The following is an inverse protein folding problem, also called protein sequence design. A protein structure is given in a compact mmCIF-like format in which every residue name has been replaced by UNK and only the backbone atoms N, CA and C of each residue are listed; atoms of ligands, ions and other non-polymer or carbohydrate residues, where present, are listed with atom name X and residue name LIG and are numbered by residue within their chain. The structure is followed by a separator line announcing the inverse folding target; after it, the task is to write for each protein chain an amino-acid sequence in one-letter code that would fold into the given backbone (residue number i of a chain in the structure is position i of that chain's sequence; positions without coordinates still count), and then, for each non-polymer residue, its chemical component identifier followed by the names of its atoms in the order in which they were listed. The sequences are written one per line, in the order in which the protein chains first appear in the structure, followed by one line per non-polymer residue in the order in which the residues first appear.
data_IF_348083106804
#
_entry.id   IF_348083106804
#
_cell.length_a   1.000
_cell.length_b   1.000
_cell.length_c   1.000
_cell.angle_alpha   90.00
_cell.angle_beta   90.00
_cell.angle_gamma   90.00
#
_symmetry.space_group_name_H-M   'P 1'
#
loop_
_entity.id
_entity.type
_entity.pdbx_description
1 polymer ?
#
# COMPACT_ATOMS: atom_id res chain seq x y z
N UNK A 1 -2.17 -10.49 9.88
CA UNK A 1 -0.99 -9.35 10.04
C UNK A 1 0.23 -9.48 10.11
N UNK A 2 0.44 -10.11 11.63
CA UNK A 2 2.06 -10.49 11.92
C UNK A 2 2.78 -9.18 12.53
N UNK A 3 4.13 -8.87 12.60
CA UNK A 3 4.79 -8.56 13.05
C UNK A 3 4.79 -7.11 12.10
N UNK A 4 4.88 -5.56 13.02
CA UNK A 4 5.14 -4.25 12.30
C UNK A 4 6.69 -4.67 12.14
N UNK A 5 6.70 -3.71 10.66
CA UNK A 5 7.93 -3.69 10.52
C UNK A 5 8.48 -2.14 9.86
N UNK A 6 7.23 -1.60 9.60
CA UNK A 6 7.52 0.01 9.67
C UNK A 6 5.53 0.99 9.52
N UNK A 7 5.99 1.68 9.91
CA UNK A 7 4.90 2.96 9.18
C UNK A 7 5.22 4.02 7.83
N UNK A 8 4.45 4.33 6.92
CA UNK A 8 4.79 5.15 5.83
C UNK A 8 3.60 6.22 6.17
N UNK A 9 3.99 7.50 6.82
CA UNK A 9 3.17 8.83 6.69
C UNK A 9 2.90 9.39 5.42
N UNK A 10 1.43 9.74 5.85
CA UNK A 10 0.74 10.21 4.37
C UNK A 10 0.59 11.93 4.78
N UNK A 11 1.38 12.37 5.74
CA UNK A 11 1.76 13.87 5.97
C UNK A 11 1.37 14.42 4.58
N UNK A 12 0.75 16.46 5.12
CA UNK A 12 0.11 16.57 5.86
C UNK A 12 -1.53 15.72 6.17
N UNK A 13 -1.77 14.93 5.32
CA UNK A 13 -3.36 14.20 5.40
C UNK A 13 -3.52 13.50 6.30
N UNK A 14 -2.19 13.26 7.41
CA UNK A 14 -2.41 12.57 9.12
C UNK A 14 -3.25 11.67 8.82
N UNK A 15 -2.96 10.57 7.77
CA UNK A 15 -3.13 8.98 7.20
C UNK A 15 -1.79 8.32 7.46
N UNK A 16 -1.81 7.04 7.34
CA UNK A 16 -0.44 6.38 7.77
C UNK A 16 -0.92 5.24 7.34
N UNK A 17 -0.36 4.27 6.79
CA UNK A 17 0.24 2.98 5.88
C UNK A 17 1.12 1.97 6.96
N UNK A 18 0.47 1.29 7.77
CA UNK A 18 1.50 0.47 8.40
C UNK A 18 1.64 -0.80 7.96
N UNK A 19 2.92 -0.98 7.94
CA UNK A 19 3.48 -2.32 6.89
C UNK A 19 3.63 -3.51 8.09
N UNK A 20 2.94 -4.39 7.66
CA UNK A 20 3.02 -5.62 8.75
C UNK A 20 3.67 -7.39 7.81
N UNK A 21 4.35 -8.07 8.38
CA UNK A 21 5.13 -8.93 7.70
C UNK A 21 4.07 -9.55 6.42
N UNK A 22 2.68 -10.20 6.85
CA UNK A 22 2.02 -10.61 6.11
C UNK A 22 0.59 -9.45 5.36
N UNK A 23 1.14 -8.30 5.53
CA UNK A 23 0.03 -7.72 4.62
C UNK A 23 0.60 -6.07 4.79
N UNK A 24 -0.77 -5.14 4.58
CA UNK A 24 -0.32 -3.52 4.80
C UNK A 24 -1.72 -3.22 5.38
N UNK A 25 -2.03 -2.56 6.35
CA UNK A 25 -3.11 -1.22 7.02
C UNK A 25 -2.98 -0.16 6.79
N UNK A 26 -4.17 0.54 6.34
CA UNK A 26 -4.49 1.79 7.10
C UNK A 26 -5.79 2.58 7.03
N UNK A 27 -6.11 3.52 7.60
CA UNK A 27 -7.24 4.55 7.35
C UNK A 27 -7.71 5.02 6.48
N UNK A 28 -9.09 4.52 5.66
CA UNK A 28 -10.31 5.95 4.93
C UNK A 28 -11.42 5.83 5.33
N UNK A 29 -11.93 6.73 5.04
CA UNK A 29 -13.21 7.19 5.48
C UNK A 29 -13.38 6.61 7.18
N UNK A 30 -12.75 6.72 8.03
CA UNK A 30 -13.18 6.09 9.44
C UNK A 30 -13.24 4.63 9.24
N UNK A 31 -12.77 3.86 8.31
CA UNK A 31 -12.65 2.44 8.21
C UNK A 31 -11.14 2.02 8.11
N UNK A 32 -11.08 1.09 9.09
CA UNK A 32 -9.73 0.16 8.47
C UNK A 32 -9.42 -0.61 7.76
N UNK A 33 -8.65 -0.23 6.74
CA UNK A 33 -8.62 -1.44 5.74
C UNK A 33 -7.02 -2.30 6.07
N UNK A 34 -7.32 -4.04 5.51
CA UNK A 34 -6.67 -4.20 6.09
C UNK A 34 -6.81 -5.39 4.69
N UNK A 35 -5.22 -5.41 4.22
CA UNK A 35 -4.97 -6.15 3.20
C UNK A 35 -3.49 -7.05 3.21
N UNK A 36 -4.26 -8.87 2.56
CA UNK A 36 -2.62 -9.70 3.58
C UNK A 36 -2.10 -9.67 2.36
N UNK A 37 -1.04 -9.83 1.45
CA UNK A 37 -0.09 -9.84 0.49
C UNK A 37 -0.59 -11.14 -0.39
N UNK A 38 -0.89 -12.23 0.56
CA UNK A 38 -1.07 -13.24 -0.42
C UNK A 38 -2.72 -13.50 -1.16
N UNK A 39 -3.35 -12.37 -0.22
CA UNK A 39 -4.35 -12.00 -1.60
C UNK A 39 -4.49 -11.14 -2.72
N UNK A 40 -3.18 -10.62 -2.60
CA UNK A 40 -2.69 -9.13 -3.77
C UNK A 40 -2.84 -10.53 -5.25
N UNK A 41 -3.11 -10.30 -6.14
CA UNK A 41 -3.13 -10.93 -7.44
C UNK A 41 -2.15 -9.97 -7.97
N UNK A 42 -2.43 -8.23 -8.17
CA UNK A 42 -1.33 -7.29 -7.94
C UNK A 42 -1.52 -5.88 -8.09
N UNK A 43 -0.70 -5.26 -8.24
CA UNK A 43 -0.71 -3.65 -7.90
C UNK A 43 -0.46 -2.65 -9.62
N UNK A 44 -0.70 -1.56 -9.46
CA UNK A 44 -0.95 -0.89 -10.35
C UNK A 44 -0.62 0.92 -9.77
N UNK A 45 -0.30 1.70 -10.77
CA UNK A 45 -0.89 3.32 -10.40
C UNK A 45 -1.82 3.55 -11.19
N UNK A 46 -2.75 4.42 -10.73
CA UNK A 46 -4.01 4.95 -11.38
C UNK A 46 -3.44 6.29 -12.31
N UNK A 47 -3.57 6.04 -13.39
CA UNK A 47 -3.20 7.21 -14.26
C UNK A 47 -1.88 7.33 -14.56
N UNK A 48 -1.45 8.87 -14.42
CA UNK A 48 -0.20 9.04 -14.80
C UNK A 48 1.59 9.45 -12.95
N UNK A 49 2.12 10.06 -13.35
CA UNK A 49 3.20 10.08 -11.62
C UNK A 49 2.31 10.84 -11.22
N UNK A 50 1.36 11.92 -10.99
CA UNK A 50 0.82 12.96 -10.15
C UNK A 50 -0.42 11.59 -9.77
N UNK A 51 -0.68 10.62 -9.71
CA UNK A 51 -1.38 9.87 -8.91
C UNK A 51 -0.87 9.58 -7.39
N UNK A 52 -1.91 9.63 -6.83
CA UNK A 52 -1.99 9.68 -5.04
C UNK A 52 -2.42 8.33 -4.62
N UNK A 53 -2.57 7.06 -5.27
CA UNK A 53 -2.80 5.97 -4.97
C UNK A 53 -2.47 5.01 -5.80
N UNK A 54 -2.30 3.69 -5.21
CA UNK A 54 -1.67 2.56 -5.46
C UNK A 54 -2.83 1.84 -5.75
N UNK A 55 -3.74 0.91 -7.00
CA UNK A 55 -4.29 0.44 -7.19
C UNK A 55 -4.34 -1.37 -6.66
N UNK A 56 -4.61 -2.04 -5.21
CA UNK A 56 -4.32 -3.23 -5.45
C UNK A 56 -5.83 -4.17 -5.90
N UNK A 57 -5.54 -5.21 -6.72
CA UNK A 57 -6.12 -5.79 -7.23
C UNK A 57 -6.54 -7.00 -6.65
N UNK A 58 -7.05 -7.48 -6.21
CA UNK A 58 -7.48 -8.68 -5.03
C UNK A 58 -7.68 -10.52 -5.75
N UNK A 59 -7.41 -11.20 -5.22
CA UNK A 59 -7.98 -12.64 -5.95
C UNK A 59 -9.21 -12.78 -5.84
N UNK A 60 -10.40 -11.78 -5.60
CA UNK A 60 -11.74 -12.22 -5.08
C UNK A 60 -12.41 -11.04 -5.94
N UNK A 61 -11.35 -10.86 -6.91
CA UNK A 61 -11.72 -9.80 -8.43
C UNK A 61 -11.87 -7.71 -7.32
N UNK A 62 -11.86 -7.92 -6.28
CA UNK A 62 -11.99 -6.46 -5.79
C UNK A 62 -10.53 -5.69 -6.27
N UNK A 63 -10.69 -4.53 -6.41
CA UNK A 63 -10.10 -3.26 -6.67
C UNK A 63 -10.15 -2.12 -5.28
N UNK A 64 -9.24 -1.91 -4.30
CA UNK A 64 -8.94 -1.22 -3.00
C UNK A 64 -7.82 -0.15 -3.66
N UNK A 65 -7.83 1.11 -3.50
CA UNK A 65 -7.26 1.96 -3.22
C UNK A 65 -6.27 2.40 -2.09
N UNK A 66 -4.84 2.23 -2.03
CA UNK A 66 -4.09 2.48 -1.10
C UNK A 66 -3.63 3.99 -1.45
N UNK A 67 -3.77 4.87 -0.67
CA UNK A 67 -3.19 6.03 -0.58
C UNK A 67 -1.90 6.12 -0.54
N UNK A 68 -1.03 6.93 -1.34
CA UNK A 68 0.36 6.62 -1.06
C UNK A 68 0.58 8.18 -1.23
N UNK A 69 0.56 9.37 -0.75
CA UNK A 69 0.58 10.36 -0.43
C UNK A 69 1.63 11.63 0.07
N UNK A 70 2.14 10.47 1.60
CA UNK A 70 3.42 11.25 2.23
C UNK A 70 4.61 11.74 1.52
N UNK A 71 5.10 12.37 1.49
CA UNK A 71 6.78 12.90 0.82
C UNK A 71 7.67 12.89 1.73
N UNK A 72 7.85 12.17 2.70
CA UNK A 72 8.35 11.80 3.80
C UNK A 72 8.81 9.87 4.20
N UNK A 73 10.06 10.03 4.06
CA UNK A 73 10.87 8.31 4.87
C UNK A 73 10.80 8.03 3.61
N UNK A 74 11.29 6.23 3.92
CA UNK A 74 11.95 5.84 3.00
C UNK A 74 10.80 5.18 1.70
N UNK A 75 9.87 5.85 1.28
CA UNK A 75 8.66 5.51 0.44
C UNK A 75 8.08 6.54 0.13
N UNK A 76 9.37 7.55 -0.05
CA UNK A 76 8.91 9.18 -0.22
C UNK A 76 8.06 9.17 -1.73
N UNK A 77 7.56 8.67 -2.84
CA UNK A 77 7.48 8.37 -4.07
C UNK A 77 6.72 6.94 -4.39
N UNK A 78 5.43 7.59 -4.67
CA UNK A 78 4.53 6.34 -5.02
C UNK A 78 5.21 4.97 -5.96
N UNK A 79 5.90 5.06 -6.76
CA UNK A 79 6.72 4.68 -7.58
C UNK A 79 8.06 3.56 -6.19
N UNK A 80 8.41 4.19 -5.70
CA UNK A 80 8.91 3.72 -4.58
C UNK A 80 8.64 2.10 -3.53
N UNK A 81 7.21 3.20 -3.36
CA UNK A 81 6.04 2.20 -2.54
C UNK A 81 5.79 0.75 -3.42
N UNK A 82 5.27 1.51 -4.68
CA UNK A 82 5.00 0.29 -5.89
C UNK A 82 5.91 -0.47 -5.88
N UNK A 83 7.14 -0.18 -6.17
CA UNK A 83 8.50 -1.07 -6.11
C UNK A 83 8.16 -2.06 -5.21
N UNK A 84 8.57 -1.53 -4.09
CA UNK A 84 8.63 -2.41 -2.62
C UNK A 84 7.22 -3.10 -2.73
N UNK A 85 5.88 -3.25 -3.14
CA UNK A 85 5.14 -4.30 -3.18
C UNK A 85 5.51 -5.34 -4.33
N UNK A 86 5.98 -4.51 -5.64
CA UNK A 86 6.43 -5.96 -6.30
C UNK A 86 7.11 -6.70 -6.13
N UNK A 87 8.13 -5.73 -4.90
CA UNK A 87 9.27 -6.94 -4.41
C UNK A 87 8.46 -7.70 -3.21
N UNK A 88 7.83 -7.56 -2.39
CA UNK A 88 7.34 -8.73 -1.50
C UNK A 88 6.67 -9.36 -2.23
N UNK A 89 5.87 -9.32 -3.69
CA UNK A 89 4.85 -10.06 -4.11
C UNK A 89 5.67 -10.82 -4.93
N UNK A 90 6.47 -10.60 -5.39
CA UNK A 90 7.85 -11.57 -6.07
C UNK A 90 8.26 -12.56 -5.18
N UNK A 91 8.59 -12.63 -3.97
CA UNK A 91 9.16 -13.39 -3.13
C UNK A 91 8.48 -14.33 -2.18
N UNK A 92 6.88 -13.86 -2.21
CA UNK A 92 5.83 -14.85 -1.99
C UNK A 92 5.57 -15.59 -2.97
N UNK A 93 6.32 -16.04 -4.53
CA UNK A 93 5.58 -16.99 -5.44
C UNK A 93 7.12 -18.18 -5.22
#
# INVERSE_FOLDING_TARGET
MGKIFGIYDNSPENDSITICENGISWTTNHNNIYVLFNDIKKTSIEGDKSSENILIYLKNNQIIKLPVRGKNGRFSDIFEFLRFLDRVLSELK
#
